data_IF_661034922368
#
_entry.id   IF_661034922368
#
_cell.length_a   1.000
_cell.length_b   1.000
_cell.length_c   1.000
_cell.angle_alpha   90.00
_cell.angle_beta   90.00
_cell.angle_gamma   90.00
#
_symmetry.space_group_name_H-M   'P 1'
#
loop_
_entity.id
_entity.type
_entity.pdbx_description
1 polymer ?
#
# COMPACT_ATOMS: atom_id res chain seq x y z
N UNK A 1 -2.39 54.75 -3.92
CA UNK A 1 -3.79 54.10 -4.91
C UNK A 1 -3.21 53.62 -5.76
N UNK A 2 -2.85 51.97 -5.86
CA UNK A 2 -3.04 51.70 -6.97
C UNK A 2 -3.36 50.16 -7.18
N UNK A 3 -4.02 50.03 -8.10
CA UNK A 3 -5.28 48.61 -7.84
C UNK A 3 -4.20 46.91 -8.53
N UNK A 4 -5.56 46.39 -7.39
CA UNK A 4 -5.28 44.71 -7.63
C UNK A 4 -5.71 44.70 -9.76
N UNK A 5 -5.38 44.07 -9.70
CA UNK A 5 -5.93 42.86 -11.13
C UNK A 5 -5.23 41.44 -10.93
N UNK A 6 -6.17 40.50 -11.12
CA UNK A 6 -6.22 38.70 -11.24
C UNK A 6 -5.03 38.46 -12.41
N UNK A 7 -4.72 37.27 -12.47
CA UNK A 7 -4.55 35.82 -12.62
C UNK A 7 -3.94 34.69 -13.15
N UNK A 8 -3.87 34.21 -12.44
CA UNK A 8 -3.90 32.28 -12.42
C UNK A 8 -2.39 31.62 -13.11
N UNK A 9 -2.12 30.43 -13.36
CA UNK A 9 -0.70 29.93 -12.80
C UNK A 9 -0.49 28.61 -14.34
N UNK A 10 0.95 28.67 -14.26
CA UNK A 10 1.42 27.69 -15.53
C UNK A 10 2.14 26.60 -14.91
N UNK A 11 1.79 25.36 -14.86
CA UNK A 11 2.69 23.96 -14.55
C UNK A 11 3.76 24.20 -14.76
N UNK A 12 4.57 23.66 -14.54
CA UNK A 12 5.77 22.60 -14.71
C UNK A 12 6.43 22.21 -13.75
N UNK A 13 6.98 21.34 -13.18
CA UNK A 13 6.94 19.93 -13.70
C UNK A 13 8.10 19.10 -12.81
N UNK A 14 8.20 17.88 -12.31
CA UNK A 14 9.68 17.19 -12.17
C UNK A 14 10.87 18.01 -11.52
N UNK A 15 10.45 17.92 -10.12
CA UNK A 15 11.93 17.36 -8.87
C UNK A 15 11.32 16.09 -8.61
N UNK A 16 12.30 15.03 -8.68
CA UNK A 16 12.19 14.00 -7.52
C UNK A 16 12.76 14.91 -6.41
N UNK A 17 11.95 14.31 -5.57
CA UNK A 17 12.39 15.10 -4.02
C UNK A 17 13.16 14.22 -3.40
N UNK A 18 14.75 13.63 -3.77
CA UNK A 18 15.60 13.29 -3.11
C UNK A 18 15.85 13.70 -2.02
N UNK A 19 15.05 14.63 -1.17
CA UNK A 19 15.02 15.14 0.13
C UNK A 19 13.95 14.34 1.24
N UNK A 20 13.71 13.51 0.94
CA UNK A 20 12.41 12.83 1.72
C UNK A 20 13.30 12.56 3.14
N UNK A 21 13.15 13.84 4.04
CA UNK A 21 13.89 13.69 5.34
C UNK A 21 12.83 12.70 5.99
N UNK A 22 13.48 12.01 6.91
CA UNK A 22 12.84 10.67 7.70
C UNK A 22 11.25 11.41 8.10
N UNK A 23 10.13 11.70 7.94
CA UNK A 23 9.08 12.61 8.59
C UNK A 23 9.28 11.90 9.86
N UNK A 24 9.32 12.90 11.34
CA UNK A 24 9.21 12.82 12.67
C UNK A 24 8.19 12.05 12.91
N UNK A 25 8.30 10.85 13.62
CA UNK A 25 7.26 9.72 14.07
C UNK A 25 5.62 11.01 14.56
N UNK A 26 5.62 11.97 15.07
CA UNK A 26 4.71 12.72 14.93
C UNK A 26 3.86 12.92 13.82
N UNK A 27 4.16 13.00 12.91
CA UNK A 27 3.56 13.40 11.59
C UNK A 27 3.26 12.53 10.82
N UNK A 28 3.29 10.67 11.06
CA UNK A 28 2.95 9.84 10.38
C UNK A 28 1.62 9.60 11.03
N UNK A 29 1.11 9.98 11.87
CA UNK A 29 -0.39 9.56 12.90
C UNK A 29 -1.76 10.65 12.39
N UNK A 30 -1.07 11.37 11.68
CA UNK A 30 -2.14 12.45 11.37
C UNK A 30 -2.99 12.08 9.91
N UNK A 31 -2.51 11.34 9.09
CA UNK A 31 -3.05 10.42 8.04
C UNK A 31 -3.88 9.84 8.15
N UNK A 32 -4.14 9.08 9.00
CA UNK A 32 -4.86 7.77 9.15
C UNK A 32 -5.42 7.18 10.55
N UNK A 33 -6.45 8.23 11.39
CA UNK A 33 -6.63 8.18 12.25
C UNK A 33 -7.16 6.83 12.67
N UNK A 34 -7.31 6.34 11.96
CA UNK A 34 -8.35 4.77 12.29
C UNK A 34 -7.04 3.90 12.37
N UNK A 35 -6.00 4.02 12.09
CA UNK A 35 -5.18 2.57 12.09
C UNK A 35 -4.10 2.74 13.75
N UNK A 36 -3.80 1.62 14.27
CA UNK A 36 -3.05 1.52 15.38
C UNK A 36 -0.99 1.64 15.27
N UNK A 37 -0.48 1.68 15.88
CA UNK A 37 0.90 1.80 15.60
C UNK A 37 1.15 0.43 15.15
N UNK A 38 0.24 -0.76 15.60
CA UNK A 38 1.09 -1.72 14.94
C UNK A 38 0.29 -1.83 13.15
N UNK A 39 -0.97 -1.29 12.92
CA UNK A 39 -1.04 -1.14 11.77
C UNK A 39 -0.56 -0.54 10.68
N UNK A 40 0.02 0.63 11.39
CA UNK A 40 1.07 1.55 10.31
C UNK A 40 2.39 0.59 10.11
N UNK A 41 2.90 0.36 10.96
CA UNK A 41 3.78 -0.27 10.64
C UNK A 41 4.02 -1.94 9.89
N UNK A 42 2.42 -2.51 9.54
CA UNK A 42 2.29 -3.20 8.36
C UNK A 42 2.30 -2.44 7.26
N UNK A 43 1.50 -0.88 7.35
CA UNK A 43 0.89 -0.08 5.86
C UNK A 43 2.66 -0.05 5.49
N UNK A 44 3.68 0.27 7.11
CA UNK A 44 5.31 1.02 6.47
C UNK A 44 5.68 -0.02 5.24
N UNK A 45 5.06 -1.49 5.60
CA UNK A 45 6.10 -2.63 5.03
C UNK A 45 5.56 -3.12 3.78
N UNK A 46 4.04 -2.97 3.64
CA UNK A 46 3.28 -2.99 2.41
C UNK A 46 3.70 -1.73 1.54
N UNK A 47 4.00 -0.35 1.60
CA UNK A 47 4.81 0.40 1.11
C UNK A 47 5.98 0.10 0.94
N UNK A 48 6.38 -0.40 1.67
CA UNK A 48 8.36 -0.31 1.05
C UNK A 48 8.67 -1.23 -0.13
N UNK A 49 7.84 -2.43 -0.15
CA UNK A 49 7.60 -3.46 -0.93
C UNK A 49 7.09 -2.89 -2.01
N UNK A 50 5.90 -2.46 -2.23
CA UNK A 50 5.21 -1.24 -3.34
C UNK A 50 6.45 -0.12 -3.98
N UNK A 51 7.13 0.09 -3.44
CA UNK A 51 7.74 1.18 -3.98
C UNK A 51 9.16 0.61 -4.70
N UNK A 52 9.91 -0.42 -3.90
CA UNK A 52 10.86 -1.27 -4.44
C UNK A 52 11.05 -2.13 -5.69
N UNK A 53 9.49 -3.02 -5.34
CA UNK A 53 8.94 -3.65 -6.14
C UNK A 53 8.15 -3.64 -7.51
N UNK A 54 7.59 -2.40 -7.46
CA UNK A 54 5.83 -2.19 -8.24
C UNK A 54 6.20 -0.90 -8.46
N UNK A 55 6.90 0.18 -8.12
CA UNK A 55 6.95 1.64 -8.80
C UNK A 55 5.44 2.37 -8.56
N UNK A 56 4.28 1.91 -7.68
CA UNK A 56 2.95 1.92 -7.98
C UNK A 56 2.33 3.18 -7.46
N UNK A 57 2.87 4.42 -7.99
CA UNK A 57 1.53 5.11 -8.14
C UNK A 57 0.19 4.60 -9.18
N UNK A 58 0.30 3.82 -9.83
CA UNK A 58 -0.50 2.94 -10.69
C UNK A 58 -0.84 1.65 -10.58
N UNK A 59 -0.19 0.60 -9.90
CA UNK A 59 -0.63 -1.00 -9.45
C UNK A 59 -1.64 -0.45 -8.60
N UNK A 60 -2.93 -1.23 -9.36
CA UNK A 60 -4.22 -1.66 -8.67
C UNK A 60 -4.18 -3.30 -8.32
N UNK A 61 -4.45 -3.26 -6.71
CA UNK A 61 -4.70 -5.10 -6.12
C UNK A 61 -3.13 -5.05 -5.95
N UNK A 62 -2.48 -4.08 -5.37
CA UNK A 62 -1.11 -4.43 -4.80
C UNK A 62 -1.12 -4.99 -3.40
N UNK A 63 -1.95 -5.33 -2.23
CA UNK A 63 -2.15 -6.06 -1.13
C UNK A 63 -3.00 -6.97 -1.65
N UNK A 64 -3.19 -7.42 -2.29
CA UNK A 64 -3.61 -9.03 -2.81
C UNK A 64 -2.34 -9.62 -3.54
N UNK A 65 -1.62 -8.87 -4.46
CA UNK A 65 -0.12 -9.09 -4.93
C UNK A 65 0.84 -9.70 -3.82
N UNK A 66 1.22 -8.91 -2.85
CA UNK A 66 1.75 -8.94 -1.53
C UNK A 66 1.45 -10.40 -0.79
N UNK A 67 -0.09 -10.34 -0.99
CA UNK A 67 -0.39 -11.06 -0.01
C UNK A 67 -0.48 -12.63 -0.51
N UNK A 68 -0.26 -12.80 -2.18
CA UNK A 68 -0.26 -13.98 -2.73
C UNK A 68 0.92 -14.84 -2.78
N UNK A 69 1.87 -13.39 -2.86
CA UNK A 69 3.94 -13.41 -2.05
C UNK A 69 4.19 -14.22 -1.09
N UNK A 70 3.44 -14.17 0.18
CA UNK A 70 3.63 -14.62 1.62
C UNK A 70 2.75 -15.77 1.48
N UNK A 71 1.85 -16.12 0.97
CA UNK A 71 0.85 -17.31 0.83
C UNK A 71 1.83 -18.57 0.03
N UNK A 72 1.85 -18.20 -0.99
CA UNK A 72 2.89 -19.00 -2.38
C UNK A 72 3.94 -19.08 -2.23
N UNK A 73 4.78 -18.31 -1.70
CA UNK A 73 5.99 -18.28 -1.37
C UNK A 73 6.90 -17.43 -2.66
N UNK A 74 5.93 -17.24 -3.59
CA UNK A 74 6.43 -16.29 -4.76
C UNK A 74 5.30 -15.55 -5.20
N UNK A 75 6.45 -13.93 -5.73
CA UNK A 75 5.73 -13.03 -6.49
C UNK A 75 5.10 -13.49 -7.81
N UNK A 76 3.66 -12.77 -7.63
CA UNK A 76 2.97 -12.92 -9.21
C UNK A 76 3.79 -12.57 -10.22
N UNK A 77 3.65 -13.65 -11.57
CA UNK A 77 3.99 -13.29 -12.71
C UNK A 77 4.17 -11.54 -13.51
N UNK A 78 5.30 -11.22 -13.81
CA UNK A 78 5.36 -10.21 -14.19
C UNK A 78 6.05 -8.46 -12.92
N UNK A 79 5.90 -8.91 -11.57
CA UNK A 79 6.58 -8.64 -10.61
C UNK A 79 7.77 -8.63 -10.60
N UNK A 80 8.84 -7.54 -9.93
CA UNK A 80 10.41 -7.88 -10.18
C UNK A 80 10.19 -8.53 -8.85
N UNK A 81 11.29 -8.85 -8.23
CA UNK A 81 12.13 -9.56 -7.37
C UNK A 81 11.57 -9.06 -5.89
N UNK A 82 10.42 -9.11 -5.34
CA UNK A 82 11.00 -8.97 -4.16
C UNK A 82 11.59 -9.54 -2.48
N UNK A 83 11.84 -8.43 -1.74
CA UNK A 83 13.00 -8.38 -0.63
C UNK A 83 12.30 -10.42 0.21
N UNK A 84 12.89 -11.25 0.13
CA UNK A 84 11.80 -12.14 1.00
C UNK A 84 12.05 -11.66 2.34
N UNK A 85 13.11 -10.94 3.00
CA UNK A 85 13.45 -10.22 4.44
C UNK A 85 12.20 -9.41 4.82
N UNK A 86 11.19 -8.58 3.40
CA UNK A 86 10.22 -7.98 3.68
C UNK A 86 9.21 -8.22 3.44
N UNK A 87 8.61 -9.65 2.97
CA UNK A 87 7.61 -10.36 3.30
C UNK A 87 7.58 -11.63 4.16
N UNK A 88 8.73 -12.04 4.47
CA UNK A 88 8.48 -12.59 5.82
C UNK A 88 8.26 -11.69 7.28
N UNK A 89 8.31 -9.92 7.20
CA UNK A 89 8.71 -9.14 7.88
C UNK A 89 6.74 -8.71 8.46
N UNK A 90 6.32 -8.70 6.80
CA UNK A 90 5.02 -8.40 6.45
C UNK A 90 4.00 -9.69 6.95
N UNK A 91 4.72 -10.88 6.64
CA UNK A 91 4.09 -11.86 7.24
C UNK A 91 4.00 -12.04 9.07
N UNK A 92 4.93 -12.25 9.43
CA UNK A 92 4.64 -12.53 11.08
C UNK A 92 4.00 -10.80 11.66
N UNK A 93 3.90 -9.54 11.02
CA UNK A 93 3.11 -8.81 11.40
C UNK A 93 1.85 -9.09 11.35
N UNK A 94 1.14 -9.40 9.99
CA UNK A 94 -0.01 -9.66 9.77
C UNK A 94 -0.70 -10.90 11.00
N UNK A 95 0.52 -12.12 10.89
CA UNK A 95 -0.17 -12.87 11.55
C UNK A 95 -0.07 -12.72 13.37
N UNK A 96 0.42 -11.33 14.10
CA UNK A 96 0.28 -11.16 14.87
C UNK A 96 -0.40 -9.94 15.33
N UNK A 97 -0.68 -9.05 14.21
CA UNK A 97 -2.36 -8.32 14.41
C UNK A 97 -3.79 -9.41 14.04
N UNK A 98 -3.41 -10.74 13.69
CA UNK A 98 -4.51 -11.16 13.20
C UNK A 98 -5.31 -10.00 11.75
N UNK A 99 -4.50 -9.78 10.61
CA UNK A 99 -5.27 -8.89 10.11
C UNK A 99 -4.29 -8.56 8.45
N UNK A 100 -4.93 -7.27 7.92
CA UNK A 100 -3.91 -7.12 6.40
C UNK A 100 -4.80 -5.56 6.44
N UNK A 101 -4.01 -5.17 5.65
CA UNK A 101 -4.22 -3.55 4.87
C UNK A 101 -4.68 -3.55 4.10
N UNK A 102 -5.42 -3.17 3.06
CA UNK A 102 -6.14 -3.14 1.86
C UNK A 102 -6.48 -1.75 1.63
N UNK A 103 -6.55 -1.32 0.55
CA UNK A 103 -6.48 0.05 -0.26
C UNK A 103 -8.07 0.27 -1.20
N UNK A 104 -9.06 1.31 -0.55
CA UNK A 104 -9.93 1.22 -1.22
C UNK A 104 -10.64 3.47 -1.98
N UNK A 105 -10.30 3.22 -0.43
CA UNK A 105 -10.15 5.13 -0.60
C UNK A 105 -8.81 5.50 0.22
N UNK A 106 -8.74 4.25 0.61
CA UNK A 106 -6.72 4.74 1.90
C UNK A 106 -6.47 3.74 2.58
N UNK A 107 -5.53 3.42 2.67
CA UNK A 107 -5.01 1.84 3.69
C UNK A 107 -6.37 1.96 4.99
N UNK A 108 -7.07 0.81 4.95
CA UNK A 108 -7.99 0.29 6.11
C UNK A 108 -7.43 -0.92 6.36
N UNK A 109 -7.94 -1.05 7.87
CA UNK A 109 -7.03 -2.73 8.46
C UNK A 109 -8.61 -3.35 7.85
N UNK A 110 -7.83 -4.64 7.59
CA UNK A 110 -9.39 -5.63 7.54
C UNK A 110 -8.80 -6.51 8.66
N UNK A 111 -9.89 -6.90 10.37
CA UNK A 111 -9.62 -8.38 10.62
C UNK A 111 -9.02 -9.52 9.76
N UNK A 112 -8.39 -10.37 10.27
CA UNK A 112 -8.25 -11.66 9.08
C UNK A 112 -9.17 -12.55 8.87
N UNK A 113 -9.98 -12.97 9.44
CA UNK A 113 -11.32 -13.61 8.91
C UNK A 113 -11.71 -12.76 7.46
N UNK A 114 -12.24 -11.22 7.51
CA UNK A 114 -12.62 -10.08 6.77
C UNK A 114 -12.07 -10.34 5.70
N UNK A 115 -10.26 -10.32 5.78
CA UNK A 115 -9.59 -10.09 4.38
C UNK A 115 -9.47 -11.20 3.90
N UNK A 116 -9.86 -12.88 4.63
CA UNK A 116 -9.63 -13.98 3.47
C UNK A 116 -11.13 -14.12 2.95
N UNK A 117 -11.84 -13.44 3.39
CA UNK A 117 -13.49 -13.56 2.67
C UNK A 117 -13.24 -12.93 1.41
N UNK A 118 -12.50 -11.36 1.58
CA UNK A 118 -12.54 -10.43 0.52
C UNK A 118 -11.37 -11.34 -0.53
N UNK A 119 -10.46 -11.74 0.23
CA UNK A 119 -9.41 -12.44 -1.30
C UNK A 119 -10.28 -13.92 -1.32
N UNK A 120 -10.90 -14.33 -0.88
CA UNK A 120 -12.06 -15.59 -1.43
C UNK A 120 -12.64 -14.82 -2.75
N UNK A 121 -12.96 -14.13 -2.11
CA UNK A 121 -14.90 -13.30 -3.39
C UNK A 121 -13.76 -12.80 -4.52
N UNK A 122 -12.15 -12.24 -4.72
CA UNK A 122 -11.47 -11.79 -5.50
C UNK A 122 -11.56 -13.01 -6.36
N UNK A 123 -11.01 -14.25 -5.70
CA UNK A 123 -10.22 -15.42 -6.45
C UNK A 123 -11.79 -15.84 -7.20
N UNK A 124 -12.55 -15.81 -6.99
CA UNK A 124 -13.72 -16.09 -7.89
C UNK A 124 -14.43 -15.55 -8.63
N UNK A 125 -14.20 -14.27 -8.29
CA UNK A 125 -14.42 -13.04 -9.67
C UNK A 125 -13.42 -13.73 -10.64
N UNK A 126 -12.10 -13.79 -10.22
CA UNK A 126 -11.21 -13.95 -11.63
C UNK A 126 -11.48 -14.88 -12.26
N UNK A 127 -11.78 -15.95 -11.39
CA UNK A 127 -12.61 -17.19 -12.23
C UNK A 127 -13.42 -17.09 -12.78
N UNK A 128 -14.42 -16.31 -12.81
CA UNK A 128 -15.60 -16.33 -13.71
C UNK A 128 -15.46 -15.40 -14.57
N UNK A 129 -14.57 -15.05 -15.64
CA UNK A 129 -14.22 -14.16 -16.27
C UNK A 129 -13.36 -14.57 -17.24
N UNK A 130 -13.35 -15.91 -17.16
CA UNK A 130 -12.31 -16.78 -17.99
C UNK A 130 -13.27 -17.87 -18.52
N UNK A 131 -14.57 -17.76 -18.49
CA UNK A 131 -15.51 -18.68 -19.08
C UNK A 131 -16.36 -17.71 -20.13
#
# INVERSE_FOLDING_TARGET
MIKNFQSTPASDGHDADLNRKPLPDHQRFEEFPHLTDTHLDLFDRMSEISEEGLCAGWIHDNEYNIWNAITLGEPAPGYGAINPRLLRRCQMLSTEIDGWIYWADGPHFAPMAQWLEMVNTRIQASANQNK
#
